data_IF_472519404307
#
_entry.id   IF_472519404307
#
_cell.length_a   1.000
_cell.length_b   1.000
_cell.length_c   1.000
_cell.angle_alpha   90.00
_cell.angle_beta   90.00
_cell.angle_gamma   90.00
#
_symmetry.space_group_name_H-M   'P 1'
#
loop_
_entity.id
_entity.type
_entity.pdbx_description
1 polymer ?
#
# COMPACT_ATOMS: atom_id res chain seq x y z
N UNK A 1 -9.45 -19.19 2.66
CA UNK A 1 -8.80 -19.53 1.25
C UNK A 1 -9.09 -19.91 0.41
N UNK A 2 -10.75 -20.76 0.51
CA UNK A 2 -11.83 -21.28 0.00
C UNK A 2 -11.89 -20.83 -1.74
N UNK A 3 -11.83 -20.14 -2.07
CA UNK A 3 -12.05 -19.86 -3.47
C UNK A 3 -10.64 -19.98 -4.13
N UNK A 4 -9.25 -20.10 -3.77
CA UNK A 4 -7.85 -20.34 -4.04
C UNK A 4 -8.34 -22.18 -4.04
N UNK A 5 -8.73 -22.80 -3.34
CA UNK A 5 -8.57 -24.15 -3.41
C UNK A 5 -9.84 -24.26 -4.55
N UNK A 6 -10.79 -24.06 -4.54
CA UNK A 6 -11.64 -24.29 -5.76
C UNK A 6 -10.99 -24.80 -7.31
N UNK A 7 -10.00 -23.91 -7.68
CA UNK A 7 -9.38 -23.54 -8.60
C UNK A 7 -8.04 -24.04 -8.61
N UNK A 8 -7.83 -25.05 -7.79
CA UNK A 8 -6.66 -26.05 -7.58
C UNK A 8 -7.09 -27.27 -8.69
N UNK A 9 -6.04 -27.44 -9.88
CA UNK A 9 -6.17 -28.40 -10.67
C UNK A 9 -6.38 -30.21 -10.00
N UNK A 10 -7.43 -30.53 -10.45
CA UNK A 10 -7.40 -32.19 -9.92
C UNK A 10 -6.34 -33.12 -9.58
N UNK A 11 -5.40 -32.67 -10.42
CA UNK A 11 -4.10 -33.67 -9.89
C UNK A 11 -2.94 -33.76 -9.03
N UNK A 12 -3.57 -32.10 -8.16
CA UNK A 12 -2.97 -31.95 -6.94
C UNK A 12 -4.04 -33.18 -5.58
N UNK A 13 -2.75 -33.62 -4.98
CA UNK A 13 -3.77 -34.26 -3.87
C UNK A 13 -3.65 -33.31 -2.70
N UNK A 14 -2.94 -32.47 -2.37
CA UNK A 14 -3.27 -31.26 -1.64
C UNK A 14 -4.20 -30.52 -1.51
N UNK A 15 -5.15 -30.11 -0.77
CA UNK A 15 -6.79 -29.50 -0.87
C UNK A 15 -5.79 -28.55 0.36
N UNK A 16 -5.08 -28.21 0.98
CA UNK A 16 -4.51 -26.86 1.32
C UNK A 16 -3.93 -26.07 0.61
N UNK A 17 -4.29 -24.72 0.79
CA UNK A 17 -3.33 -23.26 0.32
C UNK A 17 -1.83 -23.05 0.53
N UNK A 18 -0.91 -23.40 0.02
CA UNK A 18 -0.21 -23.10 0.37
C UNK A 18 0.47 -21.59 -1.19
N UNK A 19 1.71 -21.14 -0.17
CA UNK A 19 1.97 -19.90 -0.76
C UNK A 19 2.78 -20.55 -1.91
N UNK A 20 3.95 -21.58 -1.73
CA UNK A 20 4.61 -22.23 -2.61
C UNK A 20 4.17 -22.69 -3.57
N UNK A 21 3.01 -22.82 -3.82
CA UNK A 21 2.47 -23.87 -5.13
C UNK A 21 3.14 -23.18 -6.38
N UNK A 22 3.16 -23.93 -7.18
CA UNK A 22 3.27 -23.20 -8.71
C UNK A 22 2.47 -23.14 -9.17
N UNK A 23 2.21 -22.03 -10.21
CA UNK A 23 1.35 -21.57 -11.01
C UNK A 23 0.54 -22.60 -11.50
N UNK A 24 1.49 -23.66 -11.92
CA UNK A 24 0.65 -24.98 -12.75
C UNK A 24 0.03 -25.43 -11.78
N UNK A 25 -0.03 -25.76 -10.41
CA UNK A 25 -1.53 -26.32 -9.39
C UNK A 25 -2.71 -25.59 -9.51
N UNK A 26 -2.56 -24.53 -10.18
CA UNK A 26 -4.12 -24.13 -10.33
C UNK A 26 -4.33 -24.48 -12.19
N UNK A 27 -6.34 -24.59 -12.11
CA UNK A 27 -6.64 -24.62 -13.64
C UNK A 27 -6.62 -23.65 -14.36
N UNK A 28 -6.32 -22.23 -13.69
CA UNK A 28 -5.77 -21.29 -14.20
C UNK A 28 -4.87 -20.46 -13.73
N UNK A 29 -3.22 -20.11 -14.51
CA UNK A 29 -1.89 -19.72 -13.86
C UNK A 29 -2.44 -18.43 -13.75
N UNK A 30 -3.50 -17.61 -13.75
CA UNK A 30 -3.75 -16.16 -13.47
C UNK A 30 -4.54 -16.24 -12.32
N UNK A 31 -5.01 -17.07 -11.21
CA UNK A 31 -5.11 -17.52 -10.07
C UNK A 31 -4.22 -17.00 -9.15
N UNK A 32 -2.76 -18.09 -9.64
CA UNK A 32 -1.67 -17.66 -9.04
C UNK A 32 -1.15 -16.38 -8.48
N UNK A 33 -0.75 -15.18 -9.51
CA UNK A 33 -0.89 -13.80 -9.61
C UNK A 33 -2.04 -13.05 -8.92
N UNK A 34 -2.76 -13.78 -8.77
CA UNK A 34 -3.68 -13.30 -8.46
C UNK A 34 -3.87 -13.45 -6.92
N UNK A 35 -3.45 -14.27 -6.36
CA UNK A 35 -3.67 -15.15 -4.73
C UNK A 35 -2.06 -13.65 -4.38
N UNK A 36 -1.18 -14.22 -4.80
CA UNK A 36 0.22 -13.28 -4.40
C UNK A 36 0.30 -11.55 -4.70
N UNK A 37 -0.72 -11.40 -5.34
CA UNK A 37 -1.20 -9.68 -5.69
C UNK A 37 -1.87 -9.18 -4.42
N UNK A 38 -2.66 -10.28 -3.91
CA UNK A 38 -3.83 -10.18 -3.10
C UNK A 38 -3.13 -10.06 -1.49
N UNK A 39 -1.83 -11.06 -1.45
CA UNK A 39 -0.92 -11.17 0.14
C UNK A 39 -0.63 -10.14 -0.19
N UNK A 40 0.10 -9.48 -1.06
CA UNK A 40 1.23 -8.22 -0.87
C UNK A 40 0.40 -7.33 -0.78
N UNK A 41 -0.88 -6.84 -1.14
CA UNK A 41 -1.57 -5.56 -0.56
C UNK A 41 -2.29 -6.32 1.01
N UNK A 42 -2.51 -7.02 0.85
CA UNK A 42 -3.19 -7.40 2.74
C UNK A 42 -1.77 -6.55 3.02
N UNK A 43 -0.44 -7.44 3.17
CA UNK A 43 0.75 -7.26 4.40
C UNK A 43 0.75 -5.72 4.49
N UNK A 44 0.71 -4.66 2.92
CA UNK A 44 0.99 -3.18 2.71
C UNK A 44 -0.41 -2.78 4.06
N UNK A 45 -1.34 -3.51 3.68
CA UNK A 45 -2.52 -2.65 4.30
C UNK A 45 -2.80 -2.92 6.37
N UNK A 46 -2.31 -4.29 6.70
CA UNK A 46 -2.61 -4.71 8.17
C UNK A 46 -1.05 -4.92 8.74
N UNK A 47 -0.09 -5.05 7.78
CA UNK A 47 1.22 -5.08 8.68
C UNK A 47 1.87 -6.25 7.59
N UNK A 48 3.37 -6.88 8.20
CA UNK A 48 4.41 -7.85 7.49
C UNK A 48 3.41 -9.25 7.71
N UNK A 49 3.37 -8.91 9.08
CA UNK A 49 2.64 -10.44 9.43
C UNK A 49 1.21 -10.95 8.96
N UNK A 50 0.78 -10.16 8.41
CA UNK A 50 -0.31 -10.44 7.71
C UNK A 50 -0.51 -11.78 6.55
N UNK A 51 -1.53 -13.01 7.21
CA UNK A 51 -1.49 -14.43 6.45
C UNK A 51 -2.23 -14.33 6.18
N UNK A 52 -3.21 -14.54 4.40
CA UNK A 52 -4.47 -14.60 4.12
C UNK A 52 -4.86 -16.06 4.11
N UNK A 53 -4.15 -17.14 4.99
CA UNK A 53 -4.99 -18.07 5.54
C UNK A 53 -5.33 -18.17 6.67
N UNK A 54 -5.54 -17.47 7.45
CA UNK A 54 -6.20 -16.96 8.98
C UNK A 54 -6.89 -16.26 9.22
N UNK A 55 -7.08 -15.16 8.26
CA UNK A 55 -8.02 -14.14 7.99
C UNK A 55 -9.22 -14.56 6.92
N UNK A 56 -10.84 -14.29 7.32
CA UNK A 56 -11.74 -14.00 6.35
C UNK A 56 -11.03 -13.00 4.97
N UNK A 57 -11.43 -13.32 4.03
CA UNK A 57 -11.15 -12.30 2.74
C UNK A 57 -11.61 -10.87 3.08
N UNK A 58 -10.46 -9.99 2.75
CA UNK A 58 -10.53 -8.80 3.16
C UNK A 58 -11.29 -7.98 2.08
N UNK A 59 -12.36 -7.35 1.96
CA UNK A 59 -13.07 -6.42 0.77
C UNK A 59 -12.29 -5.28 0.14
N UNK A 60 -11.52 -4.80 1.64
CA UNK A 60 -10.89 -3.20 1.75
C UNK A 60 -9.72 -3.94 0.74
N UNK A 61 -8.73 -4.81 0.85
CA UNK A 61 -7.73 -5.58 0.35
C UNK A 61 -7.86 -5.36 -1.49
N UNK A 62 -8.90 -6.30 -1.25
CA UNK A 62 -9.66 -6.61 -2.96
C UNK A 62 -10.14 -5.76 -3.56
N UNK A 63 -10.38 -4.69 -3.02
CA UNK A 63 -10.76 -3.34 -3.95
C UNK A 63 -9.77 -2.42 -4.47
N UNK A 64 -8.65 -2.73 -3.35
CA UNK A 64 -7.38 -1.57 -4.12
C UNK A 64 -6.60 -2.90 -4.80
N UNK A 65 -6.44 -3.56 -4.67
CA UNK A 65 -5.84 -4.85 -5.90
C UNK A 65 -6.90 -5.02 -7.10
N UNK A 66 -7.87 -4.83 -7.17
CA UNK A 66 -8.65 -4.76 -8.56
C UNK A 66 -8.67 -3.75 -9.02
N UNK A 67 -8.49 -2.23 -7.82
CA UNK A 67 -8.93 -0.80 -8.83
C UNK A 67 -10.39 -1.05 -9.00
N UNK A 68 -10.84 -1.75 -7.77
CA UNK A 68 -12.30 -1.73 -7.92
C UNK A 68 -13.18 -3.07 -8.54
N UNK A 69 -14.26 -2.55 -8.41
CA UNK A 69 -15.44 -3.71 -9.14
C UNK A 69 -15.07 -3.40 -11.26
N UNK A 70 -14.67 -4.47 -11.39
CA UNK A 70 -15.09 -4.58 -13.02
C UNK A 70 -16.34 -5.42 -13.49
N UNK A 71 -17.00 -4.89 -14.28
CA UNK A 71 -18.51 -5.55 -14.32
C UNK A 71 -18.89 -5.55 -13.28
N UNK A 72 -19.13 -5.13 -12.20
CA UNK A 72 -19.93 -5.53 -11.30
C UNK A 72 -19.26 -6.89 -10.44
N UNK A 73 -18.29 -7.38 -10.97
CA UNK A 73 -17.38 -8.15 -9.94
C UNK A 73 -16.25 -8.10 -9.13
N UNK A 74 -15.84 -8.53 -8.27
CA UNK A 74 -14.86 -8.36 -7.58
C UNK A 74 -13.63 -9.14 -8.57
N UNK A 75 -12.34 -9.13 -8.23
CA UNK A 75 -11.20 -9.17 -8.64
C UNK A 75 -10.89 -10.48 -8.46
N UNK A 76 -11.12 -10.84 -6.84
CA UNK A 76 -10.91 -12.32 -6.41
C UNK A 76 -12.55 -12.13 -5.34
N UNK A 77 -12.93 -13.70 -5.09
CA UNK A 77 -13.74 -13.75 -4.13
C UNK A 77 -15.50 -13.67 -4.88
N UNK A 78 -15.36 -12.89 -5.92
CA UNK A 78 -16.81 -12.88 -7.03
C UNK A 78 -17.82 -13.91 -5.73
N UNK A 79 -19.05 -13.04 -5.04
CA UNK A 79 -20.10 -13.54 -4.91
C UNK A 79 -19.92 -14.48 -3.20
N UNK A 80 -18.56 -14.52 -3.11
CA UNK A 80 -18.21 -14.35 -1.44
C UNK A 80 -17.82 -13.52 -0.47
N UNK A 81 -18.12 -12.35 -0.95
CA UNK A 81 -17.82 -10.54 -0.48
C UNK A 81 -19.21 -10.43 -0.16
N UNK A 82 -19.17 -9.94 1.24
CA UNK A 82 -20.38 -9.17 1.33
C UNK A 82 -20.40 -7.72 1.15
N UNK A 83 -20.99 -7.28 -0.30
CA UNK A 83 -21.25 -6.07 -1.03
C UNK A 83 -21.54 -4.94 0.38
N UNK A 84 -22.23 -5.09 1.17
CA UNK A 84 -22.79 -4.36 1.99
C UNK A 84 -21.88 -3.70 2.90
N UNK A 85 -21.29 -4.82 3.72
CA UNK A 85 -20.04 -4.15 4.36
C UNK A 85 -18.28 -3.87 4.09
N UNK A 86 -18.35 -4.05 2.43
CA UNK A 86 -17.23 -3.58 1.63
C UNK A 86 -16.88 -2.54 1.10
N UNK A 87 -16.36 -1.79 1.73
CA UNK A 87 -15.79 -0.34 1.20
C UNK A 87 -15.68 -0.03 -0.07
N UNK A 88 -16.12 0.82 -0.86
CA UNK A 88 -16.16 1.15 -2.45
C UNK A 88 -14.54 2.09 -2.32
N UNK A 89 -13.81 1.82 -3.35
CA UNK A 89 -13.05 2.26 -3.89
C UNK A 89 -12.55 4.34 -3.46
N UNK A 90 -13.67 4.78 -3.77
CA UNK A 90 -13.54 6.17 -3.56
C UNK A 90 -13.80 6.37 -1.97
N UNK A 91 -14.67 5.67 -1.35
CA UNK A 91 -14.38 5.72 0.31
C UNK A 91 -13.27 5.43 1.22
N UNK A 92 -12.12 4.57 0.28
CA UNK A 92 -11.08 3.77 0.52
C UNK A 92 -10.00 5.22 0.49
N UNK A 93 -10.39 5.91 -0.83
CA UNK A 93 -9.40 6.67 -1.40
C UNK A 93 -9.21 7.91 -0.53
N UNK A 94 -11.15 8.23 -0.52
CA UNK A 94 -11.02 9.31 0.98
C UNK A 94 -10.45 9.43 2.30
N UNK A 95 -10.36 7.94 2.87
CA UNK A 95 -9.83 7.78 4.19
C UNK A 95 -7.95 7.60 3.77
N UNK A 96 -7.60 7.59 2.86
CA UNK A 96 -6.09 8.14 2.91
C UNK A 96 -5.42 9.25 2.45
N UNK A 97 -6.62 10.26 1.81
CA UNK A 97 -6.64 11.41 1.72
C UNK A 97 -6.76 12.17 2.60
N UNK A 98 -7.31 12.10 4.01
CA UNK A 98 -8.11 12.36 5.25
C UNK A 98 -6.51 12.33 6.13
N UNK A 99 -6.07 11.13 6.13
CA UNK A 99 -4.90 10.56 7.02
C UNK A 99 -3.62 11.32 6.42
N UNK A 100 -3.05 11.20 5.23
CA UNK A 100 -2.14 12.67 4.55
C UNK A 100 -1.90 13.97 4.55
N UNK A 101 -3.68 14.26 4.79
CA UNK A 101 -3.74 15.96 4.79
C UNK A 101 -3.22 16.42 6.21
N UNK A 102 -3.17 15.40 7.40
CA UNK A 102 -2.58 15.85 8.75
C UNK A 102 -1.09 16.42 8.58
N UNK A 103 0.08 15.69 7.56
CA UNK A 103 1.32 15.73 7.78
C UNK A 103 2.18 16.65 6.91
N UNK A 104 1.18 17.57 5.94
CA UNK A 104 1.99 18.82 5.70
C UNK A 104 0.97 19.98 5.42
N UNK A 105 1.39 20.98 6.29
CA UNK A 105 0.80 22.59 6.39
C UNK A 105 1.69 22.59 5.27
N UNK A 106 0.94 23.06 4.27
CA UNK A 106 1.84 24.25 2.83
C UNK A 106 2.59 24.80 3.40
N UNK A 107 3.35 25.26 3.55
CA UNK A 107 4.24 26.09 4.05
C UNK A 107 3.78 26.96 3.23
N UNK A 108 3.32 29.08 3.94
CA UNK A 108 3.26 29.98 2.89
C UNK A 108 4.24 30.24 2.37
N UNK A 109 3.96 31.10 1.54
CA UNK A 109 4.86 31.63 0.77
C UNK A 109 5.78 32.59 1.34
N UNK A 110 5.31 33.41 2.63
CA UNK A 110 6.10 33.93 3.60
C UNK A 110 6.99 32.99 4.56
N UNK A 111 6.70 31.86 4.89
CA UNK A 111 7.43 31.12 5.82
C UNK A 111 8.42 30.54 4.59
N UNK A 112 8.38 30.17 3.12
CA UNK A 112 9.84 29.85 2.46
C UNK A 112 10.54 31.01 2.27
N UNK A 113 10.14 32.82 2.57
CA UNK A 113 10.96 33.41 2.38
C UNK A 113 11.98 33.84 3.48
N UNK A 114 11.26 33.34 4.68
CA UNK A 114 11.67 33.70 6.36
C UNK A 114 12.83 32.32 6.13
N UNK A 115 12.89 31.46 5.59
CA UNK A 115 13.85 30.40 5.31
C UNK A 115 14.96 30.76 5.10
N UNK A 116 14.34 31.02 3.39
CA UNK A 116 15.43 31.82 2.53
C UNK A 116 16.55 32.56 3.54
N UNK A 117 15.93 33.72 3.89
CA UNK A 117 16.75 34.47 4.98
C UNK A 117 17.77 34.02 6.06
N UNK A 118 17.12 32.91 6.74
CA UNK A 118 17.95 32.17 7.60
C UNK A 118 19.22 32.02 7.19
N UNK A 119 19.29 30.89 6.68
CA UNK A 119 20.16 30.79 5.63
C UNK A 119 21.19 31.52 5.27
N UNK A 120 20.83 32.40 4.43
CA UNK A 120 21.84 33.45 4.15
C UNK A 120 22.26 33.81 5.34
N UNK A 121 21.74 34.32 6.34
CA UNK A 121 22.32 35.13 7.43
C UNK A 121 23.36 34.02 8.04
N UNK A 122 23.32 32.76 8.70
CA UNK A 122 24.23 32.01 8.64
C UNK A 122 25.46 31.75 8.05
N UNK A 123 25.08 31.76 6.87
CA UNK A 123 26.48 31.86 5.72
C UNK A 123 27.15 33.05 6.01
N UNK A 124 26.46 34.01 6.00
CA UNK A 124 27.04 35.44 6.51
C UNK A 124 27.59 35.58 7.70
N UNK A 125 27.28 35.11 8.94
CA UNK A 125 28.03 34.73 10.18
C UNK A 125 29.20 33.94 9.81
N UNK A 126 29.19 32.94 9.34
CA UNK A 126 30.09 31.54 9.18
C UNK A 126 31.32 32.32 8.01
N UNK A 127 30.84 33.43 7.38
CA UNK A 127 31.96 33.84 6.59
C UNK A 127 32.59 34.61 6.68
N UNK A 128 32.34 35.22 7.93
CA UNK A 128 32.88 36.42 8.84
C UNK A 128 33.52 36.02 9.85
N UNK A 129 33.33 34.76 10.45
CA UNK A 129 34.13 34.31 11.64
C UNK A 129 35.23 33.68 11.04
N UNK A 130 35.01 33.14 9.87
CA UNK A 130 36.11 32.54 8.79
C UNK A 130 37.36 33.73 8.69
N UNK A 131 36.96 34.75 8.03
CA UNK A 131 37.83 35.88 7.72
C UNK A 131 38.24 36.28 9.28
N UNK A 132 37.59 36.59 10.02
CA UNK A 132 38.60 36.98 11.26
C UNK A 132 39.62 35.70 11.92
N UNK A 133 39.30 34.60 11.73
CA UNK A 133 40.24 33.89 12.62
C UNK A 133 41.48 33.76 11.61
N UNK A 134 41.39 33.59 10.32
CA UNK A 134 42.47 34.09 8.96
C UNK A 134 43.33 35.75 9.06
N UNK A 135 43.01 36.43 10.03
CA UNK A 135 43.35 37.58 10.14
C UNK A 135 44.13 37.54 11.91
N UNK A 136 43.84 36.52 12.81
CA UNK A 136 44.23 36.67 14.08
C UNK A 136 45.27 35.57 14.25
N UNK A 137 45.68 34.80 12.87
CA UNK A 137 47.24 33.96 12.99
C UNK A 137 48.09 34.75 11.80
#
# INVERSE_FOLDING_TARGET
>A
MGWALARKGKATSNITYNPDDLPSAYSNPSVHSCIQTYTEMGRQVHGPDWDPRTQPLDGEVIMRVGGGKKHGRYYIGDGLLDTASTPTLSQIRARSTANSSAIRPRLSASQLQVQELQVISYLFIVRLFCTYICFAL
#
